data_IF_279207136616
#
_entry.id   IF_279207136616
#
_cell.length_a   1.000
_cell.length_b   1.000
_cell.length_c   1.000
_cell.angle_alpha   90.00
_cell.angle_beta   90.00
_cell.angle_gamma   90.00
#
_symmetry.space_group_name_H-M   'P 1'
#
loop_
_entity.id
_entity.type
_entity.pdbx_description
1 polymer ?
#
# COMPACT_ATOMS: atom_id res chain seq x y z
N UNK A 1 -5.77 -17.69 -1.45
CA UNK A 1 -5.41 -16.05 -1.62
C UNK A 1 -6.91 -15.23 -0.85
N UNK A 2 -7.97 -15.44 -1.29
CA UNK A 2 -9.35 -14.88 -0.47
C UNK A 2 -9.35 -14.31 1.00
N UNK A 3 -8.84 -15.16 1.87
CA UNK A 3 -8.68 -14.86 3.23
C UNK A 3 -7.46 -13.71 3.45
N UNK A 4 -6.92 -13.65 2.53
CA UNK A 4 -5.60 -12.80 3.12
C UNK A 4 -6.10 -11.49 2.10
N UNK A 5 -6.87 -11.23 0.80
CA UNK A 5 -7.66 -9.88 0.49
C UNK A 5 -8.65 -9.94 1.45
N UNK A 6 -9.39 -10.54 2.37
CA UNK A 6 -10.13 -9.99 2.97
C UNK A 6 -9.87 -9.81 4.48
N UNK A 7 -8.57 -10.09 4.80
CA UNK A 7 -7.55 -9.38 5.98
C UNK A 7 -7.70 -8.54 5.75
N UNK A 8 -6.79 -8.41 4.70
CA UNK A 8 -6.20 -6.84 4.49
C UNK A 8 -6.96 -5.99 3.72
N UNK A 9 -7.61 -6.40 3.41
CA UNK A 9 -9.08 -5.31 2.71
C UNK A 9 -9.88 -4.93 3.67
N UNK A 10 -10.08 -5.55 4.69
CA UNK A 10 -10.77 -4.74 5.87
C UNK A 10 -10.83 -3.35 6.12
N UNK A 11 -11.91 -2.50 6.59
CA UNK A 11 -11.76 -1.13 6.63
C UNK A 11 -11.21 -0.68 7.82
N UNK A 12 -10.25 -0.08 7.86
CA UNK A 12 -9.01 0.46 8.91
C UNK A 12 -7.80 -0.33 9.00
N UNK A 13 -7.99 -1.34 8.55
CA UNK A 13 -6.67 -2.71 8.67
C UNK A 13 -5.10 -1.84 8.15
N UNK A 14 -5.39 -0.71 7.21
CA UNK A 14 -4.10 0.14 7.27
C UNK A 14 -3.71 1.03 7.86
N UNK A 15 -4.97 1.88 8.81
CA UNK A 15 -4.57 2.89 9.31
C UNK A 15 -4.20 2.51 10.86
N UNK A 16 -4.18 0.92 10.92
CA UNK A 16 -3.95 0.05 12.37
C UNK A 16 -2.65 -0.10 12.05
N UNK A 17 -2.20 -0.52 11.21
CA UNK A 17 -0.91 -1.22 11.01
C UNK A 17 0.11 -0.32 10.16
N UNK A 18 0.11 0.29 8.83
CA UNK A 18 0.66 0.43 7.86
C UNK A 18 2.16 1.39 8.64
N UNK A 19 1.27 1.90 9.68
CA UNK A 19 2.95 3.19 9.81
C UNK A 19 3.99 1.85 10.79
N UNK A 20 3.62 0.84 11.11
CA UNK A 20 4.77 0.03 11.76
C UNK A 20 5.14 -1.03 10.79
N UNK A 21 4.88 -1.03 9.73
CA UNK A 21 5.50 -1.76 8.43
C UNK A 21 6.74 -0.82 7.61
N UNK A 22 7.36 -1.51 7.44
CA UNK A 22 8.60 -0.82 5.84
C UNK A 22 8.40 -0.73 4.68
N UNK A 23 8.78 0.38 4.49
CA UNK A 23 7.70 0.60 2.95
C UNK A 23 7.92 -0.41 2.03
N UNK A 24 8.99 -1.92 2.20
CA UNK A 24 9.28 -2.65 1.13
C UNK A 24 7.80 -3.74 1.53
N UNK A 25 7.61 -3.25 3.01
CA UNK A 25 6.61 -4.56 2.82
C UNK A 25 5.15 -4.11 2.78
N UNK A 26 4.99 -2.86 2.53
CA UNK A 26 4.07 -2.29 2.42
C UNK A 26 3.82 -2.23 0.95
N UNK A 27 5.01 -1.79 0.00
CA UNK A 27 5.04 -2.14 -1.40
C UNK A 27 4.25 -3.67 -2.33
N UNK A 28 5.10 -4.44 -1.19
CA UNK A 28 4.67 -5.86 -1.58
C UNK A 28 3.08 -6.02 -1.27
N UNK A 29 2.56 -5.93 0.06
CA UNK A 29 1.19 -5.94 -0.11
C UNK A 29 0.45 -5.23 -0.94
N UNK A 30 0.24 -3.97 -1.09
CA UNK A 30 -0.35 -3.01 -1.70
C UNK A 30 -0.22 -4.16 -3.60
N UNK A 31 1.01 -4.24 -3.75
CA UNK A 31 1.17 -5.08 -5.19
C UNK A 31 0.37 -6.30 -5.43
N UNK A 32 0.09 -6.69 -4.10
CA UNK A 32 -0.33 -8.32 -4.40
C UNK A 32 -2.23 -8.35 -4.27
N UNK A 33 -2.37 -7.11 -3.49
CA UNK A 33 -3.85 -6.83 -3.21
C UNK A 33 -4.28 -6.03 -4.58
N UNK A 34 -3.61 -5.28 -5.28
CA UNK A 34 -4.16 -4.75 -6.55
C UNK A 34 -3.73 -6.34 -7.47
N UNK A 35 -2.92 -7.48 -7.57
CA UNK A 35 -3.11 -8.01 -8.32
C UNK A 35 -4.06 -9.34 -7.86
N UNK A 36 -4.54 -9.42 -6.74
CA UNK A 36 -6.04 -9.73 -6.40
C UNK A 36 -7.27 -8.99 -6.90
N UNK A 37 -7.21 -8.05 -7.04
CA UNK A 37 -8.51 -6.93 -7.30
C UNK A 37 -8.70 -6.28 -6.79
N UNK A 38 -7.57 -6.02 -5.54
CA UNK A 38 -7.96 -5.11 -3.97
C UNK A 38 -7.46 -3.71 -4.02
N UNK A 39 -7.47 -3.33 -5.57
CA UNK A 39 -7.29 -1.72 -6.37
C UNK A 39 -7.24 -0.79 -5.11
N UNK A 40 -8.54 -0.79 -4.23
CA UNK A 40 -8.88 0.26 -3.24
C UNK A 40 -8.14 0.11 -2.03
N UNK A 41 -7.95 -0.99 -1.98
CA UNK A 41 -7.87 -1.61 -0.35
C UNK A 41 -5.58 -1.10 -0.62
N UNK A 42 -5.06 -1.57 -1.67
CA UNK A 42 -3.59 -1.40 -2.08
C UNK A 42 -3.03 0.29 -2.00
N UNK A 43 -4.27 0.93 -2.48
CA UNK A 43 -4.51 2.65 -1.72
C UNK A 43 -4.42 2.78 -0.74
N UNK A 44 -5.18 2.34 0.24
CA UNK A 44 -5.18 2.42 1.51
C UNK A 44 -3.84 2.20 2.57
N UNK A 45 -3.21 1.05 1.75
CA UNK A 45 -2.39 0.53 2.52
C UNK A 45 -0.70 1.75 1.92
N UNK A 46 -0.86 2.24 0.93
CA UNK A 46 0.29 3.18 0.61
C UNK A 46 0.29 4.68 1.09
N UNK A 47 -1.57 4.70 1.30
CA UNK A 47 -1.64 6.12 1.69
C UNK A 47 -1.51 6.56 3.26
N UNK A 48 -1.91 5.33 4.04
CA UNK A 48 -1.66 5.42 5.49
C UNK A 48 -0.49 4.38 5.74
N UNK A 49 0.41 4.17 5.45
CA UNK A 49 2.09 4.23 5.34
C UNK A 49 2.61 5.39 5.88
N UNK A 50 2.26 6.11 4.24
CA UNK A 50 3.22 7.24 4.34
C UNK A 50 2.67 8.65 5.18
N UNK A 51 1.45 8.83 6.17
CA UNK A 51 1.24 9.26 7.01
C UNK A 51 2.04 9.32 8.27
N UNK A 52 2.74 8.24 8.61
CA UNK A 52 3.59 7.62 9.31
C UNK A 52 4.95 7.87 9.48
N UNK A 53 5.69 8.44 7.90
CA UNK A 53 6.59 8.49 7.86
C UNK A 53 7.49 10.00 7.88
N UNK A 54 9.30 9.63 8.05
CA UNK A 54 9.97 11.36 7.98
C UNK A 54 9.98 11.71 7.18
N UNK A 55 10.21 12.66 6.83
CA UNK A 55 10.42 14.17 6.03
C UNK A 55 11.45 13.07 4.86
N UNK A 56 12.18 12.00 4.74
CA UNK A 56 12.99 11.79 3.91
C UNK A 56 13.14 10.41 3.27
N UNK A 57 11.90 10.18 3.39
CA UNK A 57 11.40 8.35 2.90
C UNK A 57 11.02 8.59 1.39
N UNK A 58 10.62 7.35 0.67
CA UNK A 58 10.01 7.54 -0.20
C UNK A 58 8.84 7.38 -0.74
N UNK A 59 8.16 7.13 0.64
CA UNK A 59 7.02 7.30 0.71
C UNK A 59 6.12 8.76 0.75
N UNK A 60 7.45 9.48 1.62
CA UNK A 60 6.70 11.33 1.97
C UNK A 60 5.83 11.74 1.18
N UNK A 61 6.43 11.56 -0.19
CA UNK A 61 5.20 12.08 -1.08
C UNK A 61 4.02 11.47 -1.89
N UNK A 62 3.75 10.55 -1.60
CA UNK A 62 2.56 9.50 -1.85
C UNK A 62 1.13 9.84 -1.36
N UNK A 63 0.96 10.61 -0.55
CA UNK A 63 -0.60 11.64 -0.93
C UNK A 63 -0.67 12.34 -2.28
N UNK A 64 -0.19 12.51 -2.95
CA UNK A 64 -0.35 13.41 -4.02
C UNK A 64 -0.29 12.52 -5.21
N UNK A 65 0.00 11.01 -5.55
CA UNK A 65 0.05 10.25 -6.77
C UNK A 65 -0.28 8.82 -6.56
N UNK A 66 -0.64 8.92 -5.02
CA UNK A 66 -0.55 6.80 -4.46
C UNK A 66 -0.90 5.85 -5.87
N UNK A 67 -2.02 6.51 -7.13
CA UNK A 67 -2.27 6.03 -8.23
C UNK A 67 -1.21 5.68 -8.74
N UNK A 68 -0.48 6.38 -9.42
CA UNK A 68 0.74 6.43 -10.48
C UNK A 68 1.89 5.64 -9.36
N UNK A 69 1.89 6.02 -8.31
CA UNK A 69 2.82 4.98 -7.99
C UNK A 69 2.58 3.36 -7.68
N UNK A 70 0.92 3.36 -7.80
CA UNK A 70 0.95 1.75 -7.61
C UNK A 70 1.17 0.98 -9.07
N UNK A 71 0.64 2.00 -10.37
CA UNK A 71 1.42 1.62 -11.47
C UNK A 71 2.62 1.56 -11.40
N UNK A 72 3.60 2.51 -11.07
CA UNK A 72 4.86 2.22 -11.13
C UNK A 72 5.21 0.77 -10.35
N UNK A 73 4.60 0.45 -9.10
CA UNK A 73 4.92 -0.79 -8.41
C UNK A 73 4.67 -1.90 -9.55
N UNK A 74 3.04 -2.17 -10.15
CA UNK A 74 3.07 -2.96 -10.94
C UNK A 74 3.87 -3.00 -12.21
N UNK A 75 4.16 -2.05 -12.65
CA UNK A 75 4.87 -2.46 -14.17
C UNK A 75 6.54 -2.53 -13.93
N UNK A 76 7.14 -2.45 -12.44
CA UNK A 76 8.36 -2.50 -12.17
C UNK A 76 8.65 -4.18 -12.45
N UNK A 77 7.73 -4.86 -12.03
CA UNK A 77 8.22 -6.40 -11.82
C UNK A 77 7.23 -7.14 -12.90
N UNK A 78 7.02 -6.66 -13.83
CA UNK A 78 6.27 -7.57 -14.83
C UNK A 78 7.29 -8.18 -16.10
#
# INVERSE_FOLDING_TARGET
>A
MRLFAEAFSRPGAARELATAMECAEVDALARLLAELGERRAALEWLVDHARGDDFDDAHWSVPVDAEQYLERLMGRWS
#
